data_IF_545045121385
#
_entry.id   IF_545045121385
#
_cell.length_a   1.000
_cell.length_b   1.000
_cell.length_c   1.000
_cell.angle_alpha   90.00
_cell.angle_beta   90.00
_cell.angle_gamma   90.00
#
_symmetry.space_group_name_H-M   'P 1'
#
loop_
_entity.id
_entity.type
_entity.pdbx_description
1 polymer ?
#
# COMPACT_ATOMS: atom_id res chain seq x y z
N UNK A 1 36.68 -3.99 -7.88
CA UNK A 1 35.75 -4.16 -9.23
C UNK A 1 34.47 -2.65 -8.73
N UNK A 2 34.07 -1.83 -9.40
CA UNK A 2 33.34 -0.82 -9.62
C UNK A 2 31.69 -1.08 -9.89
N UNK A 3 31.20 -1.05 -9.09
CA UNK A 3 29.25 -1.10 -9.95
C UNK A 3 28.91 0.24 -10.62
N UNK A 4 28.38 0.55 -11.58
CA UNK A 4 27.91 1.15 -12.49
C UNK A 4 26.91 1.38 -12.62
N UNK A 5 25.57 1.67 -11.95
CA UNK A 5 24.16 2.18 -12.46
C UNK A 5 24.03 3.44 -12.86
N UNK A 6 23.77 3.69 -13.74
CA UNK A 6 23.33 5.00 -14.87
C UNK A 6 21.58 4.63 -15.46
N UNK A 7 21.16 5.60 -15.04
CA UNK A 7 19.67 5.79 -15.42
C UNK A 7 19.39 7.24 -15.41
N UNK A 8 18.61 7.76 -17.04
CA UNK A 8 17.99 8.60 -17.23
C UNK A 8 16.69 9.06 -16.55
N UNK A 9 15.90 8.08 -16.42
CA UNK A 9 14.82 8.10 -15.39
C UNK A 9 14.89 8.65 -14.46
N UNK A 10 14.05 9.31 -13.75
CA UNK A 10 14.00 10.28 -12.19
C UNK A 10 13.52 9.47 -11.30
N UNK A 11 13.03 7.96 -11.28
CA UNK A 11 12.12 7.35 -10.60
C UNK A 11 13.03 5.62 -10.30
N UNK A 12 13.49 5.94 -11.51
CA UNK A 12 14.56 4.85 -11.14
C UNK A 12 15.99 4.82 -10.82
N UNK A 13 16.37 5.96 -10.65
CA UNK A 13 17.25 6.81 -9.79
C UNK A 13 17.04 6.57 -8.14
N UNK A 14 16.23 7.15 -8.36
CA UNK A 14 15.89 6.74 -6.48
C UNK A 14 15.67 5.37 -6.23
N UNK A 15 15.23 4.56 -7.09
CA UNK A 15 14.89 3.05 -6.31
C UNK A 15 16.49 2.57 -6.58
N UNK A 16 17.59 2.87 -7.35
CA UNK A 16 18.83 2.25 -7.76
C UNK A 16 19.61 2.71 -6.13
N UNK A 17 19.50 4.05 -5.74
CA UNK A 17 19.98 4.73 -4.44
C UNK A 17 19.78 4.09 -3.67
N UNK A 18 18.32 3.92 -3.06
CA UNK A 18 17.83 3.23 -2.08
C UNK A 18 18.43 1.56 -1.97
N UNK A 19 18.09 0.74 -3.05
CA UNK A 19 19.02 -0.49 -3.08
C UNK A 19 20.40 -0.69 -3.06
N UNK A 20 21.23 0.14 -3.52
CA UNK A 20 22.83 0.34 -3.04
C UNK A 20 22.81 0.72 -1.62
N UNK A 21 22.33 1.64 -0.99
CA UNK A 21 22.47 1.93 0.29
C UNK A 21 21.96 1.06 1.39
N UNK A 22 20.93 0.04 0.65
CA UNK A 22 20.55 -1.26 1.67
C UNK A 22 21.44 -2.32 1.67
N UNK A 23 21.87 -2.28 0.62
CA UNK A 23 22.77 -3.04 -0.04
C UNK A 23 24.31 -3.07 1.04
N UNK A 24 24.29 -1.74 1.51
CA UNK A 24 25.58 -1.07 2.15
C UNK A 24 25.56 -1.69 3.50
N UNK A 25 24.57 -1.23 4.09
CA UNK A 25 23.60 -1.17 5.11
C UNK A 25 23.53 -3.03 5.98
N UNK A 26 23.46 -3.45 4.58
CA UNK A 26 22.75 -5.13 5.48
C UNK A 26 24.51 -6.07 5.34
N UNK A 27 25.25 -5.36 4.38
CA UNK A 27 26.77 -6.20 4.02
C UNK A 27 27.70 -5.30 4.75
N UNK A 28 27.76 -4.19 5.40
CA UNK A 28 28.67 -3.68 6.28
C UNK A 28 28.60 -2.80 7.42
N UNK A 29 26.95 -3.58 7.35
CA UNK A 29 26.35 -2.95 9.31
C UNK A 29 26.89 -1.35 9.28
N UNK A 30 26.93 -0.30 8.41
CA UNK A 30 26.51 0.80 8.10
C UNK A 30 25.02 1.25 8.73
N UNK A 31 25.12 2.92 9.36
CA UNK A 31 23.98 3.32 9.70
C UNK A 31 22.79 3.24 8.25
N UNK A 32 21.69 3.87 8.47
CA UNK A 32 21.25 4.69 6.89
C UNK A 32 21.38 5.97 6.52
N UNK A 33 21.66 7.12 7.63
CA UNK A 33 22.68 8.01 7.26
C UNK A 33 23.85 7.63 6.64
N UNK A 34 24.68 7.01 7.13
CA UNK A 34 26.26 6.84 6.46
C UNK A 34 26.16 6.47 5.61
N UNK A 35 24.91 5.07 4.82
CA UNK A 35 24.33 4.31 3.77
C UNK A 35 24.45 5.16 2.69
N UNK A 36 23.59 6.55 3.39
CA UNK A 36 22.89 7.53 2.50
C UNK A 36 23.79 8.86 2.02
N UNK A 37 24.73 8.65 2.97
CA UNK A 37 25.78 10.20 2.66
C UNK A 37 26.38 10.22 1.62
N UNK A 38 26.69 9.52 0.74
CA UNK A 38 26.94 9.39 -0.73
C UNK A 38 26.21 9.83 -1.67
N UNK A 39 24.77 10.31 -1.30
CA UNK A 39 23.78 10.80 -2.29
C UNK A 39 23.01 11.76 -1.53
N UNK A 40 23.80 12.60 -0.72
CA UNK A 40 23.57 13.85 0.31
C UNK A 40 23.74 15.22 -0.71
N UNK A 41 22.85 16.06 -1.02
CA UNK A 41 23.11 16.80 -2.18
C UNK A 41 23.08 16.60 -3.90
N UNK A 42 23.24 15.44 -4.03
CA UNK A 42 22.78 14.65 -5.76
C UNK A 42 22.10 16.06 -6.26
N UNK A 43 22.03 16.29 -7.52
CA UNK A 43 21.58 17.07 -8.30
C UNK A 43 21.37 16.45 -10.02
N UNK A 44 20.23 16.66 -10.10
CA UNK A 44 18.76 17.32 -9.50
C UNK A 44 18.56 15.97 -8.50
N UNK A 45 17.49 16.72 -7.14
CA UNK A 45 17.61 15.98 -6.62
C UNK A 45 16.68 14.53 -6.49
N UNK A 46 16.42 13.32 -5.89
CA UNK A 46 15.68 12.07 -6.27
C UNK A 46 14.71 12.21 -5.96
N UNK A 47 13.45 11.89 -6.83
CA UNK A 47 12.56 12.00 -6.45
C UNK A 47 11.22 11.57 -5.43
N UNK A 48 10.99 11.84 -4.23
CA UNK A 48 10.25 10.84 -3.42
C UNK A 48 9.53 9.70 -3.64
N UNK A 49 9.21 8.62 -2.87
CA UNK A 49 8.49 7.85 -3.23
C UNK A 49 6.85 8.35 -3.13
N UNK A 50 6.08 8.08 -3.48
CA UNK A 50 4.53 8.23 -3.62
C UNK A 50 3.96 6.51 -3.07
N UNK A 51 2.52 7.06 -2.54
CA UNK A 51 1.38 5.99 -2.31
C UNK A 51 1.21 5.63 -3.59
N UNK A 52 0.10 4.49 -3.37
CA UNK A 52 -0.22 3.48 -4.40
C UNK A 52 -1.89 4.19 -4.97
N UNK A 53 -2.31 5.51 -4.73
CA UNK A 53 -3.25 5.86 -4.60
C UNK A 53 -3.48 6.78 -6.04
N UNK A 54 -4.27 6.87 -6.81
CA UNK A 54 -5.25 7.73 -7.96
C UNK A 54 -5.05 9.13 -7.69
N UNK A 55 -4.17 9.96 -8.36
CA UNK A 55 -4.48 11.34 -8.21
C UNK A 55 -3.33 11.87 -7.62
N UNK A 56 -3.24 13.33 -6.67
CA UNK A 56 -2.19 13.92 -6.20
C UNK A 56 -1.31 13.37 -4.80
N UNK A 57 -0.41 12.89 -4.98
CA UNK A 57 -0.11 12.34 -3.73
C UNK A 57 0.42 13.92 -2.69
N UNK A 58 0.01 13.93 -1.46
CA UNK A 58 0.40 14.37 -0.61
C UNK A 58 1.21 14.27 0.73
N UNK A 59 2.04 13.65 0.58
CA UNK A 59 3.00 12.44 1.81
C UNK A 59 3.60 12.19 0.87
N UNK A 60 5.41 12.75 0.77
CA UNK A 60 6.78 12.26 0.25
C UNK A 60 7.61 11.56 1.07
N UNK A 61 7.83 10.19 0.68
CA UNK A 61 8.66 8.98 1.47
C UNK A 61 9.99 8.98 0.51
N UNK A 62 10.87 9.65 1.65
CA UNK A 62 12.54 9.60 1.09
C UNK A 62 13.16 8.17 1.09
N UNK A 63 14.56 8.57 0.03
CA UNK A 63 15.24 7.22 0.36
C UNK A 63 15.58 6.91 1.93
N UNK A 64 15.57 8.09 2.71
CA UNK A 64 16.79 8.06 3.54
C UNK A 64 15.03 7.58 4.41
N UNK A 65 14.10 8.24 4.81
CA UNK A 65 12.89 7.54 5.90
C UNK A 65 12.86 5.76 5.16
N UNK A 66 13.14 5.58 4.21
CA UNK A 66 12.72 3.95 4.07
C UNK A 66 14.08 3.01 4.11
N UNK A 67 15.36 3.90 4.27
CA UNK A 67 16.34 3.03 4.76
C UNK A 67 16.87 3.35 6.41
N UNK A 68 16.01 4.34 7.03
CA UNK A 68 15.66 4.59 8.57
C UNK A 68 14.63 3.19 8.87
N UNK A 69 13.45 2.89 7.88
CA UNK A 69 12.77 1.64 8.21
C UNK A 69 13.33 0.50 8.50
N UNK A 70 14.19 -0.20 7.87
CA UNK A 70 15.47 -1.12 6.98
C UNK A 70 16.09 -0.74 8.47
N UNK A 71 16.57 0.24 9.18
CA UNK A 71 17.48 0.31 10.23
C UNK A 71 16.91 -0.28 11.50
N UNK A 72 15.79 0.53 11.54
CA UNK A 72 14.74 0.25 12.78
C UNK A 72 14.24 -1.60 12.76
N UNK A 73 13.48 -2.01 11.56
CA UNK A 73 13.36 -3.24 11.53
C UNK A 73 14.71 -4.00 12.00
N UNK A 74 15.73 -3.93 10.96
CA UNK A 74 17.26 -4.68 11.84
C UNK A 74 17.78 -4.68 13.21
N UNK A 75 17.38 -3.32 13.82
CA UNK A 75 17.41 -3.61 15.20
C UNK A 75 16.64 -4.39 16.23
N UNK A 76 15.45 -4.29 15.72
CA UNK A 76 14.41 -5.45 16.26
C UNK A 76 14.55 -6.92 15.48
N UNK A 77 15.38 -7.07 15.00
CA UNK A 77 15.73 -8.32 14.14
C UNK A 77 14.49 -9.18 13.82
N UNK A 78 13.95 -8.01 12.85
CA UNK A 78 13.30 -8.02 11.93
C UNK A 78 13.04 -8.82 10.26
N UNK A 79 14.74 -8.69 10.45
CA UNK A 79 15.41 -8.86 8.63
C UNK A 79 17.06 -9.13 9.01
N UNK A 80 17.60 -10.62 8.64
CA UNK A 80 18.36 -10.81 8.35
C UNK A 80 18.69 -11.36 7.21
N UNK A 81 19.19 -10.83 5.84
CA UNK A 81 19.61 -11.39 4.52
C UNK A 81 19.80 -12.67 4.98
N UNK A 82 20.87 -13.38 5.33
CA UNK A 82 21.39 -14.42 5.40
C UNK A 82 20.18 -15.72 6.09
N UNK A 83 19.44 -15.49 6.42
CA UNK A 83 18.34 -16.11 7.34
C UNK A 83 17.00 -16.38 6.08
N UNK A 84 16.79 -14.66 5.63
CA UNK A 84 15.48 -14.52 4.52
C UNK A 84 15.74 -15.68 3.14
N UNK A 85 13.94 -15.84 3.36
CA UNK A 85 13.97 -17.32 2.46
C UNK A 85 13.11 -16.59 1.06
N UNK A 86 14.30 -15.77 0.26
CA UNK A 86 13.80 -15.18 -0.91
C UNK A 86 12.25 -16.31 -1.69
N UNK A 87 12.53 -17.32 -2.00
CA UNK A 87 11.78 -18.09 -2.47
C UNK A 87 10.41 -18.66 -2.36
N UNK A 88 10.37 -18.60 -0.84
CA UNK A 88 9.03 -18.16 0.06
C UNK A 88 7.99 -17.12 -0.03
N UNK A 89 9.24 -16.25 -0.02
CA UNK A 89 8.73 -14.44 -0.32
C UNK A 89 8.04 -14.25 -1.69
N UNK A 90 8.95 -14.79 -2.95
CA UNK A 90 8.44 -14.28 -3.62
C UNK A 90 7.69 -14.99 -4.48
N UNK A 91 7.47 -16.52 -3.95
CA UNK A 91 5.92 -17.16 -4.05
C UNK A 91 4.99 -16.93 -3.87
N UNK A 92 4.54 -16.38 -2.68
CA UNK A 92 3.56 -15.77 -1.55
C UNK A 92 3.29 -14.36 -2.17
N UNK A 93 3.99 -14.02 -2.40
CA UNK A 93 3.54 -12.47 -2.79
C UNK A 93 2.93 -12.60 -3.99
N UNK A 94 2.50 -13.95 -4.82
CA UNK A 94 1.89 -14.21 -5.96
C UNK A 94 0.30 -13.95 -6.03
N UNK A 95 -0.80 -13.40 -6.75
CA UNK A 95 -2.36 -13.28 -6.58
C UNK A 95 -2.26 -14.85 -6.65
N UNK A 96 -1.65 -15.67 -7.77
CA UNK A 96 -2.19 -17.29 -7.24
C UNK A 96 -1.83 -18.23 -6.38
N UNK A 97 -0.71 -17.65 -5.66
CA UNK A 97 -0.44 -18.27 -4.25
C UNK A 97 -1.15 -16.94 -3.34
N UNK A 98 -2.03 -16.54 -3.30
CA UNK A 98 -2.79 -15.77 -1.70
C UNK A 98 -2.36 -14.08 -1.51
N UNK A 99 -1.34 -13.91 -1.96
CA UNK A 99 -0.32 -12.46 -2.13
C UNK A 99 -0.50 -12.19 -0.68
N UNK A 100 0.39 -12.47 -0.12
CA UNK A 100 0.18 -12.49 1.32
C UNK A 100 2.27 -11.85 1.58
N UNK A 101 2.32 -11.26 2.38
CA UNK A 101 3.63 -11.08 3.16
C UNK A 101 3.50 -10.64 4.72
N UNK A 102 5.14 -11.00 5.18
CA UNK A 102 5.35 -10.59 6.27
C UNK A 102 5.61 -9.33 6.78
N UNK A 103 4.81 -8.88 7.62
CA UNK A 103 5.08 -7.21 7.58
C UNK A 103 6.13 -7.23 8.60
N UNK A 104 5.54 -8.08 10.25
CA UNK A 104 6.19 -8.38 11.55
C UNK A 104 6.29 -9.66 11.34
N UNK A 105 7.85 -10.07 11.17
CA UNK A 105 8.10 -11.39 11.17
C UNK A 105 7.22 -12.51 12.45
N UNK A 106 6.66 -13.12 12.56
CA UNK A 106 6.01 -14.33 13.39
C UNK A 106 5.57 -13.60 14.52
N UNK A 107 4.40 -12.22 14.09
CA UNK A 107 3.39 -11.44 14.66
C UNK A 107 2.32 -11.02 13.44
N UNK A 108 2.82 -10.56 12.20
CA UNK A 108 1.53 -10.16 11.11
C UNK A 108 2.17 -10.60 9.92
N UNK A 109 1.11 -11.39 9.26
CA UNK A 109 1.06 -11.20 8.08
C UNK A 109 0.08 -10.61 7.35
N UNK A 110 0.31 -9.88 6.36
CA UNK A 110 -0.51 -9.28 5.50
C UNK A 110 -0.93 -9.92 4.30
N UNK A 111 -2.29 -9.85 4.04
CA UNK A 111 -2.57 -10.62 3.24
C UNK A 111 -4.09 -10.13 2.20
N UNK A 112 -4.35 -10.57 0.29
CA UNK A 112 -5.51 -9.96 -0.17
C UNK A 112 -6.54 -10.38 0.66
N UNK A 113 -7.83 -9.98 0.07
CA UNK A 113 -9.29 -10.44 0.51
C UNK A 113 -9.40 -12.09 -0.23
N UNK A 114 -9.39 -13.37 0.57
CA UNK A 114 -10.14 -14.29 -0.22
C UNK A 114 -11.45 -14.36 -0.80
N UNK A 115 -11.42 -15.20 -2.01
CA UNK A 115 -12.90 -14.83 -2.81
C UNK A 115 -13.76 -15.98 -2.08
N UNK A 116 -15.26 -16.18 -2.66
CA UNK A 116 -15.47 -17.14 -2.24
C UNK A 116 -15.80 -18.67 -2.94
N UNK A 117 -15.54 -18.00 -4.33
CA UNK A 117 -15.40 -18.79 -5.23
C UNK A 117 -13.99 -18.76 -6.31
N UNK A 118 -13.53 -19.92 -6.65
CA UNK A 118 -12.14 -20.31 -7.51
C UNK A 118 -11.93 -19.65 -8.36
N UNK A 119 -12.98 -18.94 -9.31
CA UNK A 119 -12.61 -17.77 -10.35
C UNK A 119 -13.54 -16.49 -9.97
N UNK A 120 -13.19 -15.62 -10.20
CA UNK A 120 -13.67 -14.53 -10.05
C UNK A 120 -14.87 -13.65 -11.27
N UNK A 121 -15.26 -12.99 -11.24
CA UNK A 121 -16.24 -12.94 -12.16
C UNK A 121 -15.29 -11.70 -13.32
N UNK A 122 -14.21 -11.87 -13.70
CA UNK A 122 -13.25 -11.56 -14.78
C UNK A 122 -12.54 -12.69 -15.18
N UNK A 123 -12.83 -14.11 -15.01
CA UNK A 123 -12.36 -15.24 -15.27
C UNK A 123 -11.20 -15.76 -14.56
N UNK A 124 -10.17 -15.00 -13.19
CA UNK A 124 -9.20 -15.14 -13.05
C UNK A 124 -9.47 -16.68 -11.68
N UNK A 125 -8.08 -17.17 -11.44
CA UNK A 125 -8.21 -18.01 -10.46
C UNK A 125 -7.42 -17.18 -9.21
N UNK A 126 -8.62 -17.24 -8.44
CA UNK A 126 -8.80 -15.96 -6.51
C UNK A 126 -8.66 -17.45 -6.13
N UNK A 127 -7.75 -17.19 -4.72
CA UNK A 127 -7.19 -17.96 -3.69
C UNK A 127 -8.92 -17.89 -2.49
N UNK A 128 -9.43 -19.04 -2.78
CA UNK A 128 -10.43 -19.40 -1.50
C UNK A 128 -9.93 -19.17 -0.26
N UNK A 129 -10.17 -18.98 0.97
CA UNK A 129 -9.77 -19.50 2.42
C UNK A 129 -8.87 -20.53 3.02
N UNK A 130 -9.80 -22.08 1.90
CA UNK A 130 -9.21 -22.70 1.94
C UNK A 130 -7.37 -23.01 1.33
N UNK A 131 -7.59 -22.02 0.33
CA UNK A 131 -5.67 -22.19 -0.52
C UNK A 131 -4.78 -21.94 1.28
N UNK A 132 -5.10 -20.74 1.73
CA UNK A 132 -4.48 -20.37 3.12
C UNK A 132 -4.50 -21.01 4.10
N UNK A 133 -4.99 -21.78 4.50
CA UNK A 133 -4.98 -22.86 5.26
C UNK A 133 -3.91 -23.79 5.62
N UNK A 134 -2.91 -24.37 4.68
CA UNK A 134 -2.12 -24.88 4.77
C UNK A 134 -0.97 -24.27 5.29
N UNK A 135 -0.56 -22.73 4.74
CA UNK A 135 0.35 -22.33 4.88
C UNK A 135 0.18 -21.36 6.42
N UNK A 136 -1.06 -21.10 6.38
CA UNK A 136 -2.00 -20.86 8.18
C UNK A 136 -1.09 -21.52 9.24
N UNK A 137 -1.47 -22.91 8.85
CA UNK A 137 -1.47 -24.06 9.65
C UNK A 137 0.61 -24.05 10.25
N UNK A 138 1.07 -24.06 8.58
CA UNK A 138 2.47 -24.00 8.93
C UNK A 138 3.30 -22.78 9.96
N UNK A 139 2.64 -21.75 9.61
CA UNK A 139 3.01 -21.01 10.00
C UNK A 139 2.59 -20.56 11.69
N UNK A 140 1.97 -21.50 12.40
CA UNK A 140 1.25 -21.45 12.84
C UNK A 140 -0.26 -20.12 13.40
N UNK A 141 -0.29 -19.75 12.12
CA UNK A 141 -1.33 -18.43 12.24
C UNK A 141 -2.48 -19.03 12.89
N UNK A 142 -3.16 -18.74 14.00
CA UNK A 142 -4.76 -18.86 14.66
C UNK A 142 -5.61 -17.53 14.71
N UNK A 143 -5.16 -17.15 14.35
CA UNK A 143 -6.30 -16.10 13.73
C UNK A 143 -6.20 -15.39 12.55
N UNK A 144 -7.29 -14.84 11.96
CA UNK A 144 -7.52 -13.89 11.07
C UNK A 144 -8.51 -13.16 11.14
N UNK A 145 -7.66 -11.90 10.90
CA UNK A 145 -9.00 -10.24 11.03
C UNK A 145 -8.92 -9.77 9.82
N UNK A 146 -10.52 -9.49 9.77
CA UNK A 146 -11.01 -8.68 8.03
C UNK A 146 -11.21 -7.45 8.54
N UNK A 147 -10.67 -6.95 7.78
CA UNK A 147 -11.11 -5.11 7.99
C UNK A 147 -12.23 -4.69 6.86
N UNK A 148 -12.17 -5.69 5.68
CA UNK A 148 -12.91 -5.08 4.16
C UNK A 148 -14.96 -5.98 4.77
N UNK A 149 -15.93 -5.55 3.80
CA UNK A 149 -17.20 -6.32 3.32
C UNK A 149 -16.85 -7.55 3.49
N UNK A 150 -18.02 -8.50 4.18
CA UNK A 150 -18.06 -9.78 4.22
C UNK A 150 -17.83 -10.50 2.60
N UNK A 151 -16.60 -10.90 1.73
CA UNK A 151 -16.75 -11.37 0.43
C UNK A 151 -16.15 -13.17 0.71
N UNK A 152 -16.41 -13.85 1.70
CA UNK A 152 -16.33 -15.41 1.93
C UNK A 152 -16.57 -15.24 3.47
N UNK A 153 -17.23 -16.75 3.59
CA UNK A 153 -18.11 -16.97 4.97
C UNK A 153 -16.69 -17.60 6.17
N UNK A 154 -16.58 -17.23 6.58
CA UNK A 154 -15.65 -16.86 8.19
C UNK A 154 -15.57 -18.58 8.77
N UNK A 155 -16.33 -19.20 8.55
CA UNK A 155 -16.48 -20.48 9.26
C UNK A 155 -15.23 -21.57 8.37
N UNK A 156 -15.14 -21.21 7.01
CA UNK A 156 -14.18 -21.90 6.21
C UNK A 156 -12.90 -21.74 6.95
N UNK A 157 -12.59 -20.88 7.98
CA UNK A 157 -11.20 -21.05 8.33
C UNK A 157 -11.58 -21.68 9.92
N UNK A 158 -12.87 -21.09 10.70
CA UNK A 158 -12.92 -21.43 11.74
C UNK A 158 -13.06 -23.26 12.01
N UNK A 159 -13.58 -23.91 10.78
CA UNK A 159 -14.22 -25.31 11.00
C UNK A 159 -12.61 -25.90 10.51
N UNK A 160 -11.36 -25.07 10.34
CA UNK A 160 -9.79 -25.62 10.69
C UNK A 160 -9.26 -25.02 11.46
N UNK A 161 -9.74 -24.72 12.34
CA UNK A 161 -9.63 -24.48 13.70
C UNK A 161 -8.97 -22.78 13.58
N UNK A 162 -8.64 -22.70 12.92
CA UNK A 162 -8.45 -20.67 12.61
C UNK A 162 -9.28 -19.92 12.87
N UNK A 163 -9.29 -19.08 14.16
CA UNK A 163 -10.13 -18.24 14.55
C UNK A 163 -10.63 -16.74 13.79
N UNK A 164 -11.84 -16.65 13.84
CA UNK A 164 -12.02 -15.10 12.98
C UNK A 164 -12.53 -13.69 13.18
N UNK A 165 -12.02 -13.12 13.07
CA UNK A 165 -12.74 -11.49 13.82
C UNK A 165 -12.52 -10.75 12.75
N UNK A 166 -13.94 -9.88 12.59
CA UNK A 166 -14.73 -8.75 11.84
C UNK A 166 -14.20 -7.37 12.98
N UNK A 167 -13.48 -6.33 12.12
CA UNK A 167 -13.27 -5.52 12.41
C UNK A 167 -13.05 -4.22 11.64
N UNK A 168 -14.52 -4.34 10.58
CA UNK A 168 -14.53 -3.70 9.48
C UNK A 168 -14.96 -1.58 9.54
N UNK A 169 -13.45 -1.47 8.88
CA UNK A 169 -14.07 0.32 7.96
C UNK A 169 -14.05 0.59 6.81
N UNK A 170 -14.43 1.28 6.13
CA UNK A 170 -14.80 2.12 5.27
C UNK A 170 -13.41 2.22 4.24
N UNK A 171 -13.72 1.68 3.30
CA UNK A 171 -11.81 1.98 2.31
C UNK A 171 -11.72 2.82 1.70
N UNK A 172 -10.13 3.24 1.73
CA UNK A 172 -9.61 4.32 1.94
C UNK A 172 -9.52 5.48 3.19
N UNK A 173 -10.61 5.21 3.96
CA UNK A 173 -10.85 5.82 5.63
C UNK A 173 -9.31 5.23 6.10
N UNK A 174 -9.27 6.09 7.51
CA UNK A 174 -8.50 5.71 8.77
C UNK A 174 -9.69 5.01 10.10
N UNK A 175 -8.88 4.23 10.56
CA UNK A 175 -9.69 3.34 11.64
C UNK A 175 -9.67 4.25 12.72
N UNK A 176 -11.14 3.62 13.50
CA UNK A 176 -11.60 4.66 14.70
C UNK A 176 -10.96 4.22 15.71
N UNK A 177 -10.50 5.15 16.81
CA UNK A 177 -9.93 4.39 18.07
C UNK A 177 -10.87 3.13 18.64
N UNK A 178 -11.91 3.02 19.26
CA UNK A 178 -12.67 2.26 19.03
C UNK A 178 -11.96 0.64 17.78
N UNK A 179 -11.82 0.59 16.66
CA UNK A 179 -11.48 -0.34 16.21
C UNK A 179 -9.88 -1.17 16.35
N UNK A 180 -9.06 0.74 16.65
CA UNK A 180 -7.79 0.21 16.89
C UNK A 180 -7.64 -0.36 18.73
N UNK A 181 -8.24 -0.20 19.71
CA UNK A 181 -8.97 -0.41 20.56
C UNK A 181 -9.05 -2.30 20.77
N UNK A 182 -10.16 -2.79 20.25
CA UNK A 182 -10.52 -3.89 19.98
C UNK A 182 -9.23 -4.75 19.59
N UNK A 183 -8.61 -4.11 18.14
CA UNK A 183 -7.29 -4.68 17.18
C UNK A 183 -6.61 -5.90 18.79
N UNK A 184 -6.24 -4.75 19.13
CA UNK A 184 -5.22 -4.52 20.23
C UNK A 184 -5.59 -5.70 21.21
N UNK A 185 -6.65 -5.30 21.75
CA UNK A 185 -6.77 -6.66 22.68
C UNK A 185 -6.93 -7.78 21.82
N UNK A 186 -7.74 -7.70 21.06
CA UNK A 186 -7.38 -9.39 20.04
C UNK A 186 -6.21 -9.57 19.69
N UNK A 187 -5.11 -9.00 19.61
CA UNK A 187 -3.99 -9.75 19.10
C UNK A 187 -2.76 -9.75 20.35
N UNK A 188 -3.16 -8.93 21.77
CA UNK A 188 -2.41 -8.79 22.75
C UNK A 188 -2.74 -10.26 23.43
N UNK A 189 -4.16 -10.84 23.25
CA UNK A 189 -4.70 -12.03 24.04
C UNK A 189 -3.81 -13.25 22.74
N UNK A 190 -3.36 -13.23 21.77
CA UNK A 190 -2.76 -13.99 21.01
C UNK A 190 -1.11 -14.34 21.06
N UNK A 191 -1.02 -14.95 21.65
CA UNK A 191 0.88 -16.11 22.04
C UNK A 191 1.26 -16.33 20.63
N UNK A 192 0.30 -16.42 19.45
CA UNK A 192 0.30 -16.64 18.14
C UNK A 192 0.59 -15.23 17.18
N UNK A 193 1.06 -15.97 16.23
CA UNK A 193 0.92 -14.80 14.60
C UNK A 193 -0.38 -14.69 14.79
N UNK A 194 -0.70 -13.80 13.91
CA UNK A 194 -2.29 -13.22 13.27
C UNK A 194 -2.06 -12.72 11.65
N UNK A 195 -2.79 -13.47 11.16
CA UNK A 195 -3.13 -12.40 9.37
C UNK A 195 -4.14 -11.17 9.26
N UNK A 196 -3.63 -10.46 8.58
CA UNK A 196 -4.58 -9.64 8.57
C UNK A 196 -5.42 -9.03 7.17
N UNK A 197 -6.25 -8.56 6.97
CA UNK A 197 -6.52 -8.32 4.92
C UNK A 197 -7.53 -7.52 5.31
N UNK A 198 -7.63 -6.90 4.21
CA UNK A 198 -8.93 -5.84 3.56
C UNK A 198 -8.66 -6.55 2.92
N UNK A 199 -9.21 -5.84 1.53
CA UNK A 199 -9.73 -5.50 0.32
C UNK A 199 -8.32 -5.88 -0.81
N UNK A 200 -7.29 -5.57 -0.80
CA UNK A 200 -6.04 -5.28 -1.38
C UNK A 200 -4.37 -6.16 -0.53
N UNK A 201 -5.34 -6.18 0.71
CA UNK A 201 -4.30 -6.14 1.95
C UNK A 201 -3.32 -5.07 2.29
N UNK A 202 -3.72 -3.76 1.57
CA UNK A 202 -2.60 -2.34 1.65
C UNK A 202 -2.57 -1.40 2.53
N UNK A 203 -3.72 -0.87 2.43
CA UNK A 203 -4.03 0.70 3.49
C UNK A 203 -4.73 0.42 4.81
N UNK A 204 -5.60 -0.20 4.61
CA UNK A 204 -6.35 -0.13 5.85
C UNK A 204 -5.60 -1.76 7.04
N UNK A 205 -4.91 -2.56 5.95
CA UNK A 205 -3.74 -3.79 6.62
C UNK A 205 -2.98 -2.87 7.33
N UNK A 206 -2.34 -1.97 6.45
CA UNK A 206 -1.04 -1.98 6.66
C UNK A 206 -0.93 -0.17 7.98
N UNK A 207 -1.57 0.01 7.59
CA UNK A 207 -2.46 1.39 9.26
C UNK A 207 -2.75 0.72 10.05
N UNK A 208 -3.58 -0.19 10.27
CA UNK A 208 -4.07 -1.04 12.04
C UNK A 208 -2.81 -1.77 11.96
N UNK A 209 -1.80 -2.60 11.47
CA UNK A 209 -1.29 -2.97 12.14
C UNK A 209 0.50 -2.25 12.14
N UNK A 210 0.14 -0.66 11.41
CA UNK A 210 1.44 0.23 11.78
C UNK A 210 0.83 1.05 13.36
N UNK A 211 -0.21 0.96 13.53
CA UNK A 211 -0.84 1.47 14.55
C UNK A 211 -0.65 0.60 16.07
N UNK A 212 0.01 -0.47 15.81
CA UNK A 212 -0.05 -1.73 16.59
C UNK A 212 1.98 -1.89 16.70
N UNK A 213 2.78 -1.24 15.10
CA UNK A 213 4.37 -0.91 15.29
C UNK A 213 4.68 -0.07 16.02
N UNK A 214 4.07 1.32 15.90
CA UNK A 214 4.12 2.57 16.58
C UNK A 214 4.26 2.22 18.39
N UNK A 215 2.61 1.76 18.71
CA UNK A 215 2.60 1.71 19.97
C UNK A 215 3.31 0.93 20.74
N UNK A 216 3.47 -0.41 20.25
CA UNK A 216 4.03 -1.96 21.09
C UNK A 216 5.35 -2.00 20.39
N UNK A 217 6.03 -1.24 19.26
CA UNK A 217 7.37 -1.55 19.29
C UNK A 217 8.34 -0.49 18.94
N UNK A 218 7.70 0.88 19.66
CA UNK A 218 8.26 2.56 19.42
C UNK A 218 8.73 2.62 18.13
N UNK A 219 8.32 1.98 16.63
CA UNK A 219 8.63 1.88 15.62
C UNK A 219 7.55 3.42 14.82
N UNK A 220 8.97 4.28 14.27
CA UNK A 220 8.98 5.66 13.80
C UNK A 220 7.58 5.95 12.68
N UNK A 221 6.41 6.26 12.95
CA UNK A 221 5.47 6.70 11.86
C UNK A 221 6.02 6.47 9.94
N UNK A 222 6.75 7.37 9.86
CA UNK A 222 7.07 7.94 8.41
C UNK A 222 8.55 6.16 8.16
N UNK A 223 9.33 6.21 8.98
CA UNK A 223 9.88 4.70 8.77
C UNK A 223 9.39 3.21 8.17
N UNK A 224 7.97 3.42 9.95
CA UNK A 224 6.89 2.31 9.35
C UNK A 224 6.31 2.54 8.17
N UNK A 225 5.76 3.30 7.35
CA UNK A 225 5.40 3.11 6.30
C UNK A 225 6.52 2.81 5.43
N UNK A 226 8.05 3.24 5.55
CA UNK A 226 9.06 2.94 4.64
C UNK A 226 9.09 1.30 4.24
N UNK A 227 9.27 0.36 5.44
CA UNK A 227 9.83 -0.50 6.36
C UNK A 227 8.16 -1.46 5.65
N UNK A 228 7.19 -1.12 5.98
CA UNK A 228 5.81 -1.38 5.30
C UNK A 228 5.72 -1.98 4.19
N UNK A 229 6.32 -0.89 3.22
CA UNK A 229 6.55 -0.88 1.67
C UNK A 229 7.72 -1.55 0.80
N UNK A 230 8.87 -1.89 1.94
CA UNK A 230 9.62 -2.95 1.79
C UNK A 230 9.20 -3.99 1.64
N UNK A 231 8.43 -4.23 2.99
CA UNK A 231 7.97 -5.57 2.96
C UNK A 231 6.85 -6.30 1.87
N UNK A 232 5.57 -4.94 1.91
CA UNK A 232 4.25 -5.41 1.18
C UNK A 232 4.35 -3.55 0.12
N UNK A 233 4.50 -4.01 -1.22
CA UNK A 233 4.65 -2.75 -1.71
C UNK A 233 3.13 -2.25 -1.77
N UNK A 234 3.50 -0.93 -1.63
CA UNK A 234 2.22 -0.04 -2.15
C UNK A 234 0.83 -0.21 -0.49
N UNK A 235 1.35 -0.64 0.28
CA UNK A 235 1.07 -0.38 1.96
C UNK A 235 1.15 1.08 2.32
N UNK A 236 -0.20 1.48 3.10
CA UNK A 236 -0.46 2.84 3.80
C UNK A 236 -0.78 3.36 2.60
N UNK A 237 -2.15 4.35 2.64
CA UNK A 237 -2.32 4.92 1.53
C UNK A 237 -3.19 6.44 1.82
N UNK A 238 -2.61 7.26 1.01
CA UNK A 238 -3.76 8.90 1.00
C UNK A 238 -3.28 9.32 2.39
N UNK A 239 -5.04 9.60 3.02
CA UNK A 239 -4.79 10.16 4.37
C UNK A 239 -4.14 9.52 5.62
N UNK A 240 -4.01 7.82 5.85
CA UNK A 240 -3.63 6.65 6.22
C UNK A 240 -2.29 7.42 7.07
N UNK A 241 -1.26 7.70 5.66
CA UNK A 241 -0.31 8.02 5.80
C UNK A 241 0.11 9.16 6.88
N UNK A 242 -0.57 10.16 6.60
CA UNK A 242 -0.85 11.39 7.94
C UNK A 242 -0.95 11.02 9.14
N UNK A 243 -2.18 10.28 9.13
CA UNK A 243 -2.95 9.37 10.49
C UNK A 243 -2.00 8.73 11.43
N UNK A 244 -1.31 8.03 10.44
CA UNK A 244 -0.55 7.12 11.53
C UNK A 244 1.29 7.74 12.51
N UNK A 245 1.10 9.51 11.61
CA UNK A 245 2.38 9.97 11.94
C UNK A 245 1.71 10.98 13.14
N UNK A 246 0.20 10.87 13.27
CA UNK A 246 -0.59 11.94 14.48
C UNK A 246 -0.59 10.52 15.51
N UNK A 247 -1.16 9.39 15.18
CA UNK A 247 -1.49 8.47 16.25
C UNK A 247 -0.04 8.40 16.78
N UNK A 248 1.78 7.99 16.32
CA UNK A 248 3.04 8.18 16.88
C UNK A 248 2.68 9.49 17.95
N UNK A 249 2.78 10.55 17.21
CA UNK A 249 1.97 11.96 18.29
C UNK A 249 1.28 11.42 19.52
N UNK A 250 -0.02 10.87 19.62
CA UNK A 250 -1.01 10.80 20.81
C UNK A 250 -0.58 9.43 21.28
N UNK A 251 0.33 8.56 20.68
CA UNK A 251 0.98 7.71 21.53
C UNK A 251 1.98 7.87 22.90
N UNK A 252 2.89 8.90 22.06
CA UNK A 252 4.05 9.57 22.88
C UNK A 252 3.36 10.68 24.02
N UNK A 253 2.40 11.45 23.84
CA UNK A 253 1.65 12.03 24.73
C UNK A 253 1.06 11.48 26.02
N UNK A 254 0.37 9.99 25.52
CA UNK A 254 -0.28 8.95 26.83
C UNK A 254 0.64 8.42 27.53
N UNK A 255 1.83 7.93 27.17
CA UNK A 255 2.84 7.64 27.80
C UNK A 255 3.98 8.98 28.75
N UNK A 256 3.31 10.12 28.84
CA UNK A 256 4.54 11.22 29.35
C UNK A 256 3.82 10.96 30.57
N UNK A 257 1.81 11.23 30.12
CA UNK A 257 0.76 11.24 31.02
C UNK A 257 0.84 9.45 31.94
N UNK A 258 1.70 8.53 32.18
CA UNK A 258 1.38 7.79 32.74
C UNK A 258 2.74 7.20 33.84
N UNK A 259 3.69 8.17 34.36
CA UNK A 259 4.60 8.05 34.86
C UNK A 259 3.89 8.11 36.20
N UNK A 260 4.36 6.71 36.78
CA UNK A 260 3.79 6.64 38.03
C UNK A 260 3.67 7.21 39.11
N UNK A 261 3.32 7.66 40.61
CA UNK A 261 3.19 8.72 41.64
C UNK A 261 4.21 8.09 42.36
N UNK A 262 4.89 6.93 42.39
CA UNK A 262 5.91 6.68 43.16
C UNK A 262 7.60 7.56 43.17
N UNK A 263 7.24 8.00 42.31
CA UNK A 263 8.79 8.60 41.81
C UNK A 263 8.99 10.47 41.71
N UNK A 264 7.46 10.74 41.96
CA UNK A 264 7.30 12.51 42.75
C UNK A 264 7.49 12.54 43.94
N UNK A 265 7.30 11.65 45.15
CA UNK A 265 7.04 11.15 46.40
C UNK A 265 8.26 11.50 47.01
N UNK A 266 9.40 12.03 46.45
CA UNK A 266 11.29 12.49 46.93
C UNK A 266 11.70 14.01 46.18
N UNK A 267 10.41 14.39 45.71
CA UNK A 267 10.50 15.78 45.15
C UNK A 267 9.50 17.20 45.72
N UNK A 268 8.88 16.56 46.48
CA UNK A 268 7.69 17.13 46.73
C UNK A 268 7.56 17.91 48.39
N UNK A 269 8.77 17.87 49.22
CA UNK A 269 8.67 19.02 50.28
C UNK A 269 8.60 20.21 50.02
N UNK A 270 7.14 20.40 49.57
CA UNK A 270 7.24 22.02 49.12
C UNK A 270 5.84 22.42 49.13
N UNK A 271 4.89 23.05 49.74
CA UNK A 271 3.82 23.63 49.53
C UNK A 271 2.28 22.94 48.89
N UNK A 272 1.19 23.36 49.84
CA UNK A 272 0.28 22.22 49.10
C UNK A 272 -0.82 23.53 48.44
N UNK A 273 -1.40 22.56 47.71
CA UNK A 273 -2.46 23.53 46.13
C UNK A 273 -2.88 22.32 45.65
N UNK A 274 -4.56 22.16 44.72
CA UNK A 274 -5.59 21.33 45.07
C UNK A 274 -5.17 20.65 44.11
N UNK A 275 -4.83 18.86 44.33
CA UNK A 275 -4.57 18.09 43.44
C UNK A 275 -6.25 17.99 42.87
N UNK A 276 -6.98 18.37 41.82
CA UNK A 276 -8.12 17.82 40.93
C UNK A 276 -7.85 16.40 40.53
N UNK A 277 -8.57 15.29 40.68
CA UNK A 277 -8.84 14.17 39.79
C UNK A 277 -8.71 14.18 38.54
N UNK A 278 -7.60 13.48 37.50
CA UNK A 278 -7.81 13.35 36.30
C UNK A 278 -8.46 12.31 36.40
N UNK A 279 -9.63 12.84 35.54
CA UNK A 279 -10.70 11.92 34.66
C UNK A 279 -10.77 11.41 33.21
N UNK A 280 -10.75 10.48 33.04
CA UNK A 280 -10.82 9.77 31.60
C UNK A 280 -11.28 10.77 30.42
N UNK A 281 -10.42 10.70 29.38
CA UNK A 281 -10.91 11.68 28.27
C UNK A 281 -12.04 11.39 27.79
N UNK A 282 -12.61 12.48 27.71
CA UNK A 282 -14.17 12.92 27.48
C UNK A 282 -14.25 12.74 25.33
N UNK A 283 -15.39 13.33 25.29
CA UNK A 283 -15.87 12.45 23.93
C UNK A 283 -15.44 13.66 23.19
N UNK A 284 -15.42 15.30 23.87
CA UNK A 284 -14.94 16.22 23.33
C UNK A 284 -13.50 16.12 22.59
N UNK A 285 -12.71 15.75 23.88
CA UNK A 285 -11.32 15.74 23.55
C UNK A 285 -10.61 14.59 22.37
N UNK A 286 -11.77 13.89 22.83
CA UNK A 286 -11.40 12.69 21.35
C UNK A 286 -12.12 13.04 20.03
N UNK A 287 -12.79 14.38 19.48
CA UNK A 287 -13.09 14.52 18.58
C UNK A 287 -12.24 15.75 18.44
N UNK A 288 -11.13 16.54 19.21
CA UNK A 288 -10.64 17.26 18.26
C UNK A 288 -9.42 16.80 18.36
N UNK A 289 -8.83 15.86 18.88
CA UNK A 289 -7.65 14.95 17.96
C UNK A 289 -7.42 14.77 16.34
N UNK A 290 -8.81 14.01 16.22
CA UNK A 290 -9.43 13.77 15.05
C UNK A 290 -9.85 15.04 13.98
N UNK A 291 -10.28 16.22 14.68
CA UNK A 291 -10.60 17.22 13.59
C UNK A 291 -8.88 18.05 13.22
N UNK A 292 -7.89 18.25 14.46
CA UNK A 292 -6.97 18.58 13.95
C UNK A 292 -6.16 17.79 13.04
N UNK A 293 -6.33 16.60 12.92
CA UNK A 293 -5.80 14.89 11.75
C UNK A 293 -6.20 16.10 10.80
N UNK A 294 -7.46 15.80 10.65
CA UNK A 294 -7.96 16.57 9.04
C UNK A 294 -7.66 17.75 8.87
N UNK A 295 -7.39 18.99 9.66
CA UNK A 295 -7.18 20.29 9.57
C UNK A 295 -5.99 20.47 8.68
N UNK A 296 -4.69 19.43 9.02
CA UNK A 296 -3.47 19.23 8.26
C UNK A 296 -3.72 18.78 7.10
N UNK A 297 -4.54 17.93 6.47
CA UNK A 297 -4.99 17.08 5.11
C UNK A 297 -5.24 18.32 4.15
N UNK A 298 -4.72 17.56 2.86
CA UNK A 298 -5.39 18.50 1.69
C UNK A 298 -6.78 17.79 1.60
N UNK A 299 -7.77 18.96 0.90
CA UNK A 299 -9.00 18.71 0.59
C UNK A 299 -9.64 17.72 -0.23
N UNK A 300 -8.24 17.02 -0.82
CA UNK A 300 -8.79 15.50 -1.51
C UNK A 300 -8.77 14.34 -0.37
N UNK A 301 -8.07 14.71 0.33
CA UNK A 301 -7.24 13.67 1.41
C UNK A 301 -8.48 13.34 2.30
N UNK A 302 -9.06 14.72 2.92
CA UNK A 302 -10.12 14.98 3.82
C UNK A 302 -11.34 14.52 3.13
N UNK A 303 -11.68 14.43 2.17
CA UNK A 303 -13.02 13.73 1.60
C UNK A 303 -12.83 12.14 1.47
N UNK A 304 -11.47 12.02 1.38
CA UNK A 304 -11.38 10.48 1.53
C UNK A 304 -11.52 9.95 2.90
N UNK A 305 -10.94 10.65 3.94
CA UNK A 305 -10.62 10.06 5.15
C UNK A 305 -11.90 10.50 5.55
N UNK A 306 -12.91 11.15 5.43
CA UNK A 306 -14.51 11.41 5.45
C UNK A 306 -15.57 10.68 4.86
N UNK A 307 -15.55 9.96 3.40
CA UNK A 307 -16.41 9.66 2.37
C UNK A 307 -15.88 8.18 2.33
N UNK A 308 -14.24 8.03 2.61
CA UNK A 308 -13.76 6.94 1.75
C UNK A 308 -13.25 7.06 0.53
N UNK A 309 -12.87 6.06 -0.57
CA UNK A 309 -12.48 5.71 -1.29
C UNK A 309 -12.74 4.44 -1.83
N UNK A 310 -14.45 4.63 -2.46
CA UNK A 310 -15.09 2.97 -2.89
C UNK A 310 -14.47 3.01 -4.24
N UNK A 311 -13.84 1.14 -4.11
CA UNK A 311 -13.44 0.49 -5.44
C UNK A 311 -11.78 0.78 -5.28
N UNK A 312 -11.32 1.28 -3.92
CA UNK A 312 -10.01 1.47 -3.95
C UNK A 312 -8.63 0.35 -4.14
N UNK A 313 -9.30 -0.96 -3.21
CA UNK A 313 -9.01 -2.26 -3.03
C UNK A 313 -9.27 -3.07 -4.78
N UNK A 314 -10.26 -2.93 -5.28
CA UNK A 314 -10.56 -3.37 -6.37
C UNK A 314 -9.94 -2.87 -7.80
N UNK A 315 -9.69 -1.35 -7.19
CA UNK A 315 -8.43 -1.06 -8.47
C UNK A 315 -6.45 -1.78 -8.37
N UNK A 316 -6.55 -1.26 -7.22
CA UNK A 316 -5.33 -1.85 -6.73
C UNK A 316 -4.87 -3.41 -7.14
N UNK A 317 -5.84 -4.34 -7.43
CA UNK A 317 -5.81 -5.35 -7.26
C UNK A 317 -5.57 -5.61 -8.52
N UNK A 318 -6.05 -5.32 -9.76
CA UNK A 318 -5.97 -5.20 -11.31
C UNK A 318 -5.28 -4.60 -11.54
N UNK A 319 -4.07 -3.38 -10.87
CA UNK A 319 -2.75 -3.23 -11.44
C UNK A 319 -1.66 -4.13 -11.34
N UNK A 320 -2.05 -4.58 -9.50
CA UNK A 320 -0.70 -5.86 -9.53
C UNK A 320 -0.59 -6.73 -10.79
N UNK A 321 -2.17 -7.60 -10.36
CA UNK A 321 -2.50 -8.55 -11.62
C UNK A 321 -1.68 -8.32 -13.02
N UNK A 322 -1.84 -7.00 -13.82
CA UNK A 322 -1.34 -6.34 -14.74
C UNK A 322 0.38 -6.70 -14.69
N UNK A 323 1.24 -5.85 -13.65
CA UNK A 323 2.28 -5.79 -13.41
C UNK A 323 2.84 -7.42 -13.04
N UNK A 324 2.25 -8.41 -12.51
CA UNK A 324 2.53 -9.47 -12.26
C UNK A 324 2.45 -10.64 -13.62
N UNK A 325 2.01 -10.42 -14.76
CA UNK A 325 1.52 -10.59 -15.61
C UNK A 325 2.74 -10.26 -16.80
N UNK A 326 3.19 -8.91 -16.67
CA UNK A 326 4.31 -8.15 -17.20
C UNK A 326 5.95 -8.82 -16.76
N UNK A 327 5.51 -9.44 -15.52
CA UNK A 327 7.19 -10.08 -14.76
C UNK A 327 7.41 -11.65 -15.29
N UNK A 328 6.69 -12.38 -16.40
CA UNK A 328 6.89 -13.48 -17.00
C UNK A 328 7.62 -14.37 -16.68
N UNK A 329 7.71 -15.31 -15.21
CA UNK A 329 7.79 -16.38 -15.25
C UNK A 329 6.91 -17.07 -13.55
N UNK A 330 6.23 -18.38 -13.97
CA UNK A 330 5.88 -18.73 -12.87
C UNK A 330 7.08 -19.52 -11.97
N UNK A 331 7.36 -19.33 -10.48
CA UNK A 331 8.31 -19.97 -9.90
C UNK A 331 7.48 -21.07 -9.28
N UNK A 332 8.63 -22.60 -9.69
CA UNK A 332 7.94 -23.96 -8.97
C UNK A 332 8.12 -23.68 -7.44
N UNK A 333 7.16 -24.26 -6.64
CA UNK A 333 6.96 -24.59 -5.50
C UNK A 333 8.07 -24.92 -4.88
N UNK A 334 9.06 -24.32 -3.80
CA UNK A 334 9.87 -24.44 -3.23
C UNK A 334 9.86 -26.23 -3.01
N UNK A 335 11.60 -26.76 -2.75
CA UNK A 335 11.45 -28.20 -2.68
C UNK A 335 10.33 -28.81 -1.23
N UNK A 336 10.52 -27.10 -0.40
CA UNK A 336 10.16 -27.95 1.09
C UNK A 336 8.00 -27.98 0.78
N UNK A 337 8.00 -27.58 0.16
CA UNK A 337 6.41 -26.53 -0.15
C UNK A 337 5.79 -27.65 -1.19
N UNK A 338 6.45 -28.51 -2.23
CA UNK A 338 5.45 -30.07 -2.31
C UNK A 338 4.87 -30.75 -1.67
N UNK A 339 3.45 -31.02 -2.22
CA UNK A 339 2.61 -31.95 -1.36
C UNK A 339 3.56 -33.49 -1.03
N UNK A 340 3.16 -34.39 -0.45
CA UNK A 340 3.69 -35.59 -0.88
C UNK A 340 2.95 -36.34 -2.07
N UNK A 341 4.34 -37.33 -2.63
CA UNK A 341 3.39 -37.66 -4.32
C UNK A 341 2.51 -38.95 -3.34
N UNK A 342 1.36 -38.84 -4.03
CA UNK A 342 0.23 -39.68 -4.19
C UNK A 342 0.27 -40.83 -4.43
N UNK A 343 1.51 -41.30 -5.28
CA UNK A 343 1.58 -42.69 -5.53
C UNK A 343 3.22 -43.06 -5.37
N UNK A 344 3.60 -44.20 -4.10
CA UNK A 344 5.21 -44.47 -4.53
C UNK A 344 5.84 -45.18 -5.43
N UNK A 345 5.13 -45.55 -6.39
CA UNK A 345 5.70 -45.88 -7.78
C UNK A 345 6.31 -45.74 -8.77
N UNK A 346 7.10 -44.10 -8.71
CA UNK A 346 7.63 -43.89 -9.78
C UNK A 346 8.66 -42.60 -9.00
N UNK A 347 9.62 -43.64 -8.72
CA UNK A 347 11.01 -43.00 -8.36
C UNK A 347 12.09 -43.48 -9.58
N UNK A 348 12.63 -42.04 -10.37
CA UNK A 348 13.78 -42.56 -11.62
C UNK A 348 14.41 -40.88 -11.30
N UNK A 349 15.41 -41.57 -10.90
CA UNK A 349 16.93 -40.91 -10.97
C UNK A 349 17.02 -39.61 -11.91
N UNK A 350 17.32 -38.27 -11.77
CA UNK A 350 17.64 -37.56 -11.57
C UNK A 350 18.79 -36.47 -10.97
N UNK A 351 20.14 -36.93 -11.00
CA UNK A 351 20.96 -36.22 -10.25
C UNK A 351 22.22 -35.07 -11.17
N UNK A 352 22.59 -34.05 -10.44
CA UNK A 352 23.51 -33.13 -10.74
C UNK A 352 22.75 -32.32 -12.00
N UNK A 353 22.31 -30.78 -10.91
CA UNK A 353 22.53 -29.48 -11.46
C UNK A 353 22.85 -28.44 -9.89
N UNK A 354 24.44 -28.18 -10.09
CA UNK A 354 24.47 -27.03 -8.90
C UNK A 354 24.14 -25.59 -9.23
N UNK A 355 22.94 -25.11 -8.25
CA UNK A 355 22.20 -23.79 -8.49
C UNK A 355 23.16 -22.49 -8.53
N UNK A 356 24.04 -22.19 -9.57
CA UNK A 356 24.09 -20.52 -9.64
C UNK A 356 23.30 -19.94 -9.19
N UNK A 357 24.24 -19.31 -7.97
CA UNK A 357 23.42 -17.78 -7.20
C UNK A 357 23.13 -16.69 -8.10
N UNK A 358 22.01 -16.82 -7.85
CA UNK A 358 21.05 -16.00 -9.03
C UNK A 358 21.00 -14.84 -8.24
N UNK A 359 21.53 -13.39 -8.43
CA UNK A 359 21.30 -12.33 -8.09
C UNK A 359 19.50 -11.63 -7.40
N UNK A 360 19.46 -11.47 -6.60
CA UNK A 360 18.54 -10.93 -6.15
C UNK A 360 17.37 -10.34 -6.84
N UNK A 361 16.79 -9.97 -7.16
CA UNK A 361 15.10 -9.44 -7.43
C UNK A 361 14.58 -8.87 -6.98
N UNK A 362 15.19 -7.92 -5.94
CA UNK A 362 14.00 -6.81 -4.99
C UNK A 362 12.70 -6.32 -5.64
N UNK A 363 11.64 -6.58 -5.51
CA UNK A 363 10.32 -6.44 -6.29
C UNK A 363 10.25 -4.74 -6.69
N UNK A 364 10.83 -4.22 -7.54
CA UNK A 364 10.96 -2.64 -7.78
C UNK A 364 9.74 -2.26 -8.12
N UNK A 365 8.70 -2.22 -6.98
CA UNK A 365 7.59 -0.79 -6.75
C UNK A 365 7.62 -0.07 -5.55
N UNK A 366 8.63 0.97 -5.37
CA UNK A 366 8.13 1.91 -4.69
C UNK A 366 7.80 3.88 -5.45
N UNK A 367 7.45 3.53 -7.01
CA UNK A 367 7.59 4.69 -7.37
C UNK A 367 6.64 4.70 -8.80
N UNK A 368 5.70 3.84 -9.29
CA UNK A 368 5.05 3.61 -10.68
C UNK A 368 3.61 3.99 -10.10
N UNK A 369 3.23 5.35 -10.99
CA UNK A 369 1.61 5.91 -10.72
C UNK A 369 1.02 5.08 -11.52
N UNK A 370 0.02 5.02 -10.96
CA UNK A 370 -1.51 4.76 -11.74
C UNK A 370 -1.57 5.26 -12.68
N UNK A 371 -1.37 5.22 -14.37
CA UNK A 371 -2.07 5.94 -15.44
C UNK A 371 -0.80 7.23 -15.51
N UNK A 372 -0.59 7.46 -16.92
CA UNK A 372 -0.22 8.69 -17.50
C UNK A 372 -0.74 8.72 -19.17
N UNK A 373 -1.60 8.04 -19.73
CA UNK A 373 -2.19 8.22 -20.84
C UNK A 373 -3.66 8.39 -20.86
N UNK A 374 -5.00 9.19 -21.10
CA UNK A 374 -5.91 8.77 -21.69
C UNK A 374 -6.03 8.68 -23.25
N UNK A 375 -6.06 7.59 -23.39
CA UNK A 375 -6.48 6.81 -24.56
C UNK A 375 -8.29 7.30 -24.75
N UNK A 376 -9.15 7.81 -25.73
CA UNK A 376 -10.33 8.26 -25.71
C UNK A 376 -10.99 6.75 -26.27
N UNK A 377 -11.82 5.96 -25.82
CA UNK A 377 -12.91 5.42 -26.45
C UNK A 377 -13.80 5.60 -27.27
N UNK A 378 -13.35 5.06 -28.66
CA UNK A 378 -14.40 4.57 -29.86
C UNK A 378 -14.08 3.07 -30.39
N UNK A 379 -15.34 2.74 -30.81
CA UNK A 379 -15.77 1.81 -31.63
C UNK A 379 -15.37 0.23 -30.84
N UNK A 380 -16.37 -0.57 -30.49
CA UNK A 380 -17.33 -1.66 -30.57
C UNK A 380 -17.31 -2.16 -32.09
N UNK A 381 -16.33 -2.87 -32.24
CA UNK A 381 -16.26 -3.65 -33.97
C UNK A 381 -16.87 -4.82 -33.41
N UNK A 382 -18.07 -5.26 -33.64
CA UNK A 382 -19.10 -6.59 -33.39
C UNK A 382 -18.48 -7.80 -34.31
N UNK A 383 -17.97 -8.67 -33.34
CA UNK A 383 -17.79 -9.63 -34.85
C UNK A 383 -19.18 -10.66 -34.57
N UNK A 384 -19.64 -10.60 -35.74
CA UNK A 384 -20.62 -11.69 -35.53
C UNK A 384 -21.29 -11.78 -37.02
N UNK A 385 -20.94 -13.42 -37.13
CA UNK A 385 -20.88 -14.17 -38.68
C UNK A 385 -22.21 -14.10 -39.45
N UNK A 386 -22.11 -14.08 -40.83
CA UNK A 386 -22.87 -15.03 -41.52
C UNK A 386 -22.54 -14.83 -42.58
N UNK A 387 -23.26 -15.80 -44.14
CA UNK A 387 -22.73 -15.52 -45.41
C UNK A 387 -23.37 -14.80 -46.74
N UNK A 388 -22.38 -14.11 -47.94
CA UNK A 388 -22.48 -13.85 -49.08
C UNK A 388 -24.00 -14.27 -49.68
N UNK A 389 -24.49 -13.06 -50.31
CA UNK A 389 -25.18 -13.34 -51.31
C UNK A 389 -25.59 -12.03 -52.64
N UNK A 390 -25.01 -11.99 -53.67
CA UNK A 390 -25.36 -11.17 -55.06
C UNK A 390 -26.06 -10.42 -55.18
N UNK A 391 -25.24 -9.35 -55.80
CA UNK A 391 -25.65 -8.53 -57.16
C UNK A 391 -26.81 -7.05 -57.15
N UNK A 392 -26.21 -6.35 -58.61
CA UNK A 392 -26.84 -5.55 -58.86
C UNK A 392 -27.25 -4.13 -58.16
N UNK A 393 -26.81 -2.94 -58.95
CA UNK A 393 -26.58 -2.23 -60.14
C UNK A 393 -27.05 -0.69 -60.09
N UNK A 394 -26.21 0.01 -60.99
CA UNK A 394 -27.31 1.84 -61.46
C UNK A 394 -27.21 2.41 -60.40
N UNK A 395 -26.91 3.91 -60.99
CA UNK A 395 -26.68 4.77 -61.93
C UNK A 395 -28.75 5.80 -61.63
N UNK A 396 -28.34 6.61 -61.36
CA UNK A 396 -27.59 7.79 -61.86
C UNK A 396 -27.47 9.64 -61.23
N UNK A 397 -26.43 10.52 -61.11
CA UNK A 397 -26.87 12.16 -61.65
C UNK A 397 -27.12 13.00 -61.11
N UNK A 398 -26.29 14.00 -61.24
CA UNK A 398 -26.88 15.71 -61.95
C UNK A 398 -26.91 16.03 -59.83
N UNK A 399 -26.18 17.67 -59.80
CA UNK A 399 -25.75 18.92 -60.54
C UNK A 399 -26.80 19.90 -60.18
N UNK A 400 -26.88 20.96 -59.25
CA UNK A 400 -26.51 22.29 -59.63
C UNK A 400 -25.86 23.31 -58.15
N UNK A 401 -25.24 23.77 -58.22
CA UNK A 401 -24.86 25.47 -59.23
C UNK A 401 -25.67 26.59 -58.40
N UNK A 402 -24.40 27.46 -57.53
CA UNK A 402 -24.91 28.63 -57.48
C UNK A 402 -25.69 29.07 -55.88
N UNK A 403 -25.41 30.71 -55.36
CA UNK A 403 -24.58 31.66 -55.49
C UNK A 403 -24.22 32.52 -54.06
N UNK A 404 -22.77 32.94 -54.31
CA UNK A 404 -22.77 34.51 -53.99
C UNK A 404 -23.35 35.18 -53.01
N UNK A 405 -21.90 35.69 -52.37
CA UNK A 405 -21.26 36.68 -51.25
C UNK A 405 -22.86 37.95 -50.27
N UNK A 406 -22.28 38.49 -49.36
CA UNK A 406 -20.72 39.24 -49.28
C UNK A 406 -20.82 39.82 -47.64
N UNK A 407 -19.66 40.59 -47.70
CA UNK A 407 -19.16 41.30 -46.68
C UNK A 407 -19.07 42.78 -46.28
N UNK A 408 -18.82 43.75 -45.39
CA UNK A 408 -18.70 45.01 -44.73
C UNK A 408 -20.05 46.05 -46.45
N UNK A 409 -19.56 47.29 -45.05
CA UNK A 409 -18.95 48.38 -44.68
C UNK A 409 -19.37 49.46 -44.10
N UNK A 410 -18.96 50.12 -43.13
CA UNK A 410 -18.91 51.39 -42.89
C UNK A 410 -20.29 52.33 -42.93
N UNK A 411 -21.01 53.56 -42.17
CA UNK A 411 -20.92 54.85 -42.30
C UNK A 411 -21.79 55.51 -41.29
N UNK A 412 -20.74 56.89 -40.66
CA UNK A 412 -20.74 57.59 -39.57
C UNK A 412 -21.94 58.43 -39.48
N UNK A 413 -22.64 58.80 -38.09
CA UNK A 413 -21.38 60.04 -36.86
C UNK A 413 -22.57 59.75 -36.31
N UNK A 414 -22.32 60.69 -34.95
CA UNK A 414 -21.81 61.95 -34.71
C UNK A 414 -21.48 62.17 -32.91
N UNK A 415 -21.40 63.26 -32.69
CA UNK A 415 -20.63 63.19 -31.18
C UNK A 415 -21.37 64.01 -30.19
N UNK A 416 -21.23 64.19 -28.97
CA UNK A 416 -20.94 64.78 -27.66
C UNK A 416 -19.84 64.60 -26.95
N UNK A 417 -19.55 65.72 -26.67
CA UNK A 417 -18.33 65.68 -25.27
C UNK A 417 -18.31 65.82 -24.24
N UNK A 418 -17.25 65.38 -23.08
CA UNK A 418 -16.64 66.28 -21.89
C UNK A 418 -15.93 65.14 -21.52
N UNK A 419 -14.94 64.56 -20.71
CA UNK A 419 -13.45 65.61 -20.53
C UNK A 419 -13.31 64.95 -19.60
N UNK A 420 -11.63 64.28 -20.00
CA UNK A 420 -10.65 63.98 -19.31
C UNK A 420 -9.47 64.22 -18.49
N UNK A 421 -9.36 64.60 -16.95
CA UNK A 421 -8.43 64.35 -16.46
C UNK A 421 -8.10 63.48 -14.94
N UNK A 422 -6.98 62.30 -14.70
CA UNK A 422 -6.72 62.23 -13.54
C UNK A 422 -5.97 62.63 -12.56
N UNK A 423 -5.30 62.29 -12.00
CA UNK A 423 -5.52 60.62 -10.73
C UNK A 423 -5.63 61.41 -9.63
N UNK A 424 -6.17 60.58 -8.77
CA UNK A 424 -5.36 59.73 -7.37
C UNK A 424 -5.99 58.79 -6.68
#
# INVERSE_FOLDING_TARGET
MALVHCSSNTERRANAALLVAAAQMLLFKTTADEAYRPFRGTYPRFVPFRDATVGPCSFKLTVLDCLKGLEYAMSLGWFDYKTFNVDEYDYYEKLENGDMNWVIPKKFLAFSCPSSSLNDHDGYTSCTPEHYISAFKRWGIRLVVRLNKKQYDAKKFTDKGINHADLFFLDGTCPSREIIQKFFSLVEACDHPVAVHCKAGLGRTGTLIGCYAIKHYKFPAVEWIGWNRLCRPGSVLGPQQHYLVQMEVSYRVGESSSVSPVQNELLQMGSAESFSRTKEPSLSERMEDLSDCMAKLSLADRRVAECGDLGQGERLLVVKRQQQQQSGSPPTPPAALAPPPSDPSKVNCALNSTPSRKIFPFPLILSQPLSSAPTPFTDLKKTSTLPDIRRHTTIDKIVAMGSSKCAATVGATKAASHGAIPPQ
#
